data_IF_181151915038
#
_entry.id   IF_181151915038
#
_cell.length_a   1.000
_cell.length_b   1.000
_cell.length_c   1.000
_cell.angle_alpha   90.00
_cell.angle_beta   90.00
_cell.angle_gamma   90.00
#
_symmetry.space_group_name_H-M   'P 1'
#
loop_
_entity.id
_entity.type
_entity.pdbx_description
1 polymer ?
#
# COMPACT_ATOMS: atom_id res chain seq x y z
N UNK A 1 -40.24 -25.26 -9.78
CA UNK A 1 -39.46 -25.79 -8.56
C UNK A 1 -37.94 -25.47 -8.94
N UNK A 2 -37.33 -25.48 -9.96
CA UNK A 2 -36.09 -25.62 -10.44
C UNK A 2 -35.22 -24.53 -10.74
N UNK A 3 -36.07 -23.74 -11.27
CA UNK A 3 -35.34 -22.41 -12.27
C UNK A 3 -34.94 -21.35 -10.74
N UNK A 4 -35.76 -21.22 -9.67
CA UNK A 4 -35.64 -20.66 -8.31
C UNK A 4 -34.08 -20.91 -7.72
N UNK A 5 -33.85 -22.36 -7.81
CA UNK A 5 -32.72 -23.15 -6.76
C UNK A 5 -31.33 -22.66 -7.78
N UNK A 6 -31.52 -22.20 -9.30
CA UNK A 6 -30.47 -22.20 -10.14
C UNK A 6 -30.19 -20.41 -9.62
N UNK A 7 -30.84 -19.60 -9.29
CA UNK A 7 -30.53 -18.04 -9.13
C UNK A 7 -29.86 -18.24 -7.56
N UNK A 8 -30.91 -18.75 -6.72
CA UNK A 8 -30.18 -18.78 -5.62
C UNK A 8 -28.49 -19.23 -5.83
N UNK A 9 -27.98 -20.26 -6.31
CA UNK A 9 -26.77 -20.80 -6.25
C UNK A 9 -25.91 -20.05 -7.47
N UNK A 10 -26.57 -18.91 -8.35
CA UNK A 10 -25.90 -18.10 -9.16
C UNK A 10 -25.47 -16.91 -8.04
N UNK A 11 -26.87 -16.72 -7.20
CA UNK A 11 -26.11 -15.71 -6.38
C UNK A 11 -24.83 -15.80 -5.44
N UNK A 12 -25.08 -16.93 -4.93
CA UNK A 12 -24.12 -16.87 -3.84
C UNK A 12 -22.22 -17.04 -4.93
N UNK A 13 -22.62 -17.77 -5.67
CA UNK A 13 -21.16 -18.05 -6.46
C UNK A 13 -20.74 -16.61 -6.72
N UNK A 14 -21.69 -15.43 -7.25
CA UNK A 14 -21.17 -13.92 -7.87
C UNK A 14 -20.93 -13.12 -6.10
N UNK A 15 -21.48 -13.39 -4.82
CA UNK A 15 -20.93 -13.18 -3.37
C UNK A 15 -19.30 -13.54 -3.30
N UNK A 16 -19.40 -15.02 -3.24
CA UNK A 16 -17.99 -15.41 -3.40
C UNK A 16 -17.16 -14.84 -4.14
N UNK A 17 -17.01 -14.83 -4.93
CA UNK A 17 -16.13 -13.49 -6.56
C UNK A 17 -15.83 -12.55 -5.51
N UNK A 18 -16.50 -11.84 -5.19
CA UNK A 18 -15.95 -10.56 -4.86
C UNK A 18 -15.33 -10.77 -3.64
N UNK A 19 -15.40 -11.86 -2.21
CA UNK A 19 -14.76 -12.14 -1.27
C UNK A 19 -13.06 -12.56 -1.57
N UNK A 20 -12.81 -13.30 -2.93
CA UNK A 20 -11.48 -13.73 -3.10
C UNK A 20 -10.78 -12.34 -3.88
N UNK A 21 -11.38 -10.96 -4.33
CA UNK A 21 -10.64 -9.62 -4.53
C UNK A 21 -10.03 -9.47 -2.90
N UNK A 22 -11.05 -8.96 -2.47
CA UNK A 22 -10.36 -8.66 -0.87
C UNK A 22 -9.89 -8.93 -0.28
N UNK A 23 -9.22 -10.05 -0.42
CA UNK A 23 -7.59 -11.03 0.33
C UNK A 23 -6.39 -10.69 0.04
N UNK A 24 -6.44 -10.01 -1.55
CA UNK A 24 -5.08 -9.85 -2.21
C UNK A 24 -4.37 -8.58 -1.78
N UNK A 25 -2.93 -8.62 -1.14
CA UNK A 25 -1.92 -7.85 -0.82
C UNK A 25 -1.79 -7.40 -1.36
N UNK A 26 -1.97 -5.69 -1.77
CA UNK A 26 -1.86 -4.88 -3.22
C UNK A 26 -0.26 -4.27 -2.60
N UNK A 27 0.30 -3.88 -3.40
CA UNK A 27 1.42 -2.92 -3.15
C UNK A 27 1.61 -1.73 -3.60
N UNK A 28 1.78 -0.95 -2.89
CA UNK A 28 1.82 0.30 -3.02
C UNK A 28 3.17 1.29 -3.88
N UNK A 29 3.21 2.12 -4.97
CA UNK A 29 4.11 2.82 -5.44
C UNK A 29 3.54 4.08 -6.15
N UNK A 30 4.82 4.52 -5.60
CA UNK A 30 4.53 6.37 -5.56
C UNK A 30 5.52 6.59 -6.27
N UNK A 31 5.99 7.67 -6.69
CA UNK A 31 6.65 8.58 -7.68
C UNK A 31 7.00 9.71 -6.68
N UNK A 32 6.51 10.19 -5.71
CA UNK A 32 6.62 11.25 -4.64
C UNK A 32 7.62 10.75 -3.20
N UNK A 33 8.01 9.34 -3.08
CA UNK A 33 8.69 9.02 -2.34
C UNK A 33 10.10 8.23 -2.55
N UNK A 34 10.96 8.13 -1.61
CA UNK A 34 12.01 7.58 -2.49
C UNK A 34 11.85 5.94 -2.87
N UNK A 35 12.70 5.29 -3.82
CA UNK A 35 12.31 4.39 -4.37
C UNK A 35 12.65 2.82 -4.12
N UNK A 36 11.67 1.83 -3.41
CA UNK A 36 12.58 0.69 -2.87
C UNK A 36 13.12 0.04 -3.76
N UNK A 37 14.58 -0.12 -3.66
CA UNK A 37 15.80 -1.00 -4.67
C UNK A 37 15.42 -1.74 -4.15
N UNK A 38 15.59 -3.02 -2.80
CA UNK A 38 15.36 -3.73 -2.72
C UNK A 38 13.73 -4.22 -2.71
N UNK A 39 13.80 -5.98 -2.36
CA UNK A 39 13.15 -7.16 -2.32
C UNK A 39 11.39 -6.59 -1.18
N UNK A 40 11.46 -5.14 -1.07
CA UNK A 40 10.02 -4.71 -0.65
C UNK A 40 9.16 -3.45 -1.32
N UNK A 41 8.20 -3.13 -0.83
CA UNK A 41 7.49 -2.25 -0.94
C UNK A 41 7.58 -0.92 -0.11
N UNK A 42 7.45 0.08 -1.17
CA UNK A 42 6.81 1.32 0.04
C UNK A 42 5.62 1.44 0.96
N UNK A 43 4.86 0.46 0.50
CA UNK A 43 3.73 0.58 1.68
C UNK A 43 2.96 -0.89 1.23
N UNK A 44 1.76 -1.65 1.58
CA UNK A 44 1.53 -3.02 1.30
C UNK A 44 0.06 -2.39 1.52
N UNK A 45 -1.25 -2.55 1.12
CA UNK A 45 -2.41 -2.80 1.49
C UNK A 45 -2.85 -3.93 1.80
N UNK A 46 -3.59 -4.23 2.88
CA UNK A 46 -3.99 -5.47 3.08
C UNK A 46 -5.62 -5.80 3.80
N UNK A 47 -6.87 -5.86 3.32
CA UNK A 47 -8.06 -5.07 3.02
C UNK A 47 -7.93 -3.89 3.84
N UNK A 48 -8.21 -3.38 4.86
CA UNK A 48 -8.63 -1.79 5.49
C UNK A 48 -7.08 -1.28 5.88
N UNK A 49 -6.47 -2.09 6.19
CA UNK A 49 -5.08 -1.83 6.34
C UNK A 49 -4.08 -1.18 5.14
N UNK A 50 -3.16 -0.03 6.06
CA UNK A 50 -2.08 0.29 5.47
C UNK A 50 -0.62 -0.25 6.06
N UNK A 51 0.01 -0.93 5.62
CA UNK A 51 1.32 -1.17 6.49
C UNK A 51 2.29 0.00 4.99
N UNK A 52 3.11 0.44 5.74
CA UNK A 52 3.76 1.64 5.79
C UNK A 52 5.24 0.87 5.82
N UNK A 53 6.51 1.22 4.84
CA UNK A 53 8.09 0.59 5.32
C UNK A 53 8.18 1.46 6.39
N UNK A 54 9.51 1.51 7.46
CA UNK A 54 10.13 2.27 7.49
C UNK A 54 10.65 3.28 6.93
N UNK A 55 10.73 4.53 6.98
CA UNK A 55 11.34 5.30 6.06
C UNK A 55 12.32 6.06 6.57
N UNK A 56 13.27 6.53 5.65
CA UNK A 56 14.60 7.40 6.11
C UNK A 56 14.41 8.65 6.08
N UNK A 57 15.45 9.31 5.93
CA UNK A 57 15.95 10.88 5.59
C UNK A 57 15.81 10.93 4.08
N UNK A 58 15.51 10.55 3.43
CA UNK A 58 16.23 10.32 1.98
C UNK A 58 15.37 11.47 1.40
N UNK A 59 15.84 12.29 0.37
CA UNK A 59 15.49 13.06 -0.68
C UNK A 59 15.34 11.79 -1.97
N UNK A 60 14.21 11.81 -2.35
CA UNK A 60 13.98 11.18 -3.71
C UNK A 60 14.70 11.02 -4.83
N UNK A 61 14.81 12.44 -5.09
CA UNK A 61 15.60 12.69 -6.58
C UNK A 61 17.05 12.33 -6.35
N UNK A 62 17.92 12.67 -5.08
CA UNK A 62 19.77 12.37 -4.82
C UNK A 62 20.04 11.33 -4.09
N UNK A 63 19.14 10.40 -3.63
CA UNK A 63 19.32 9.26 -3.02
C UNK A 63 19.91 9.32 -1.61
N UNK A 64 20.13 10.63 -1.33
CA UNK A 64 20.82 11.21 -0.61
C UNK A 64 20.38 11.49 1.15
N UNK A 65 21.07 11.41 2.33
CA UNK A 65 20.39 11.52 3.48
C UNK A 65 20.43 13.05 3.58
N UNK A 66 19.29 13.91 3.77
CA UNK A 66 19.27 14.99 3.92
C UNK A 66 19.06 15.46 5.56
N UNK A 67 19.68 16.54 6.19
CA UNK A 67 19.69 17.22 7.24
C UNK A 67 21.00 16.75 7.67
N UNK A 68 21.40 17.61 9.00
CA UNK A 68 22.69 17.53 9.78
C UNK A 68 22.19 17.11 11.29
N UNK A 69 20.78 17.64 11.68
CA UNK A 69 20.05 17.31 12.74
C UNK A 69 19.30 16.28 12.68
N UNK A 70 18.93 15.37 13.87
CA UNK A 70 17.83 14.82 14.34
C UNK A 70 16.49 15.27 13.74
N UNK A 71 16.24 17.23 13.94
CA UNK A 71 15.29 17.71 13.69
C UNK A 71 14.98 17.70 11.65
N UNK A 72 15.85 17.99 11.42
CA UNK A 72 15.71 17.80 9.74
C UNK A 72 15.54 16.50 9.37
N UNK A 73 16.07 15.46 10.15
CA UNK A 73 16.06 14.09 9.13
C UNK A 73 14.73 13.50 10.10
N UNK A 74 13.76 13.98 10.88
CA UNK A 74 12.56 13.21 11.60
C UNK A 74 11.76 14.01 10.59
N UNK A 75 11.61 15.28 10.32
CA UNK A 75 11.11 16.02 9.57
C UNK A 75 10.84 15.95 8.18
N UNK A 76 12.20 15.17 7.36
CA UNK A 76 12.14 14.79 5.89
C UNK A 76 11.55 12.83 5.97
N UNK A 77 11.63 12.64 7.05
CA UNK A 77 10.98 10.89 7.02
C UNK A 77 9.40 11.03 7.37
N UNK A 78 9.08 12.15 7.75
CA UNK A 78 7.63 12.52 8.10
C UNK A 78 7.39 12.85 6.25
N UNK A 79 7.71 13.96 6.21
CA UNK A 79 7.25 14.25 4.43
C UNK A 79 7.03 13.01 3.64
N UNK A 80 8.20 11.64 3.54
CA UNK A 80 8.30 10.74 3.21
C UNK A 80 7.26 9.77 2.96
N UNK A 81 6.71 9.68 4.30
CA UNK A 81 5.66 8.83 5.05
C UNK A 81 4.28 9.51 4.32
N UNK A 82 4.44 11.07 4.56
CA UNK A 82 3.22 11.75 3.85
C UNK A 82 2.94 11.45 1.90
N UNK A 83 3.87 11.35 1.39
CA UNK A 83 3.89 11.22 0.26
C UNK A 83 3.42 9.83 0.16
N UNK A 84 3.80 8.73 0.90
CA UNK A 84 3.21 7.38 0.64
C UNK A 84 1.58 7.44 0.68
N UNK A 85 1.25 8.35 1.56
CA UNK A 85 -0.12 7.96 2.04
C UNK A 85 -1.01 8.67 1.12
N UNK A 86 -0.66 9.66 0.62
CA UNK A 86 -1.39 10.95 -0.59
C UNK A 86 -1.95 10.24 -1.91
#
# INVERSE_FOLDING_TARGET
MKSIFKYFLTLSLLIYSGQCAYSSIVKVITEEAPQAIGPYSQAVQAGEYLFVSGQLALDRGSNKLIGSTIVEQTSQVLNNIESILM
#
